data_IF_379104915132
#
_entry.id   IF_379104915132
#
_cell.length_a   1.000
_cell.length_b   1.000
_cell.length_c   1.000
_cell.angle_alpha   90.00
_cell.angle_beta   90.00
_cell.angle_gamma   90.00
#
_symmetry.space_group_name_H-M   'P 1'
#
loop_
_entity.id
_entity.type
_entity.pdbx_description
1 polymer ?
#
# COMPACT_ATOMS: atom_id res chain seq x y z
N UNK A 1 -0.55 -35.95 28.13
CA UNK A 1 0.72 -35.14 27.37
C UNK A 1 1.55 -34.75 28.26
N UNK A 2 3.01 -35.19 28.39
CA UNK A 2 3.97 -34.56 29.58
C UNK A 2 4.12 -33.07 29.18
N UNK A 3 4.72 -32.73 30.56
CA UNK A 3 5.07 -30.95 30.70
C UNK A 3 5.89 -30.37 29.22
N UNK A 4 6.77 -31.11 29.36
CA UNK A 4 7.98 -31.09 27.80
C UNK A 4 7.48 -31.21 26.69
N UNK A 5 6.13 -32.28 26.20
CA UNK A 5 5.96 -32.24 25.06
C UNK A 5 5.31 -30.75 24.76
N UNK A 6 4.37 -30.54 25.54
CA UNK A 6 3.50 -29.15 25.78
C UNK A 6 4.18 -27.56 25.34
N UNK A 7 5.87 -27.65 26.26
CA UNK A 7 6.68 -26.87 25.83
C UNK A 7 7.33 -26.51 24.30
N UNK A 8 7.53 -28.23 24.10
CA UNK A 8 7.87 -28.09 21.99
C UNK A 8 7.34 -27.79 21.41
N UNK A 9 5.62 -27.92 21.42
CA UNK A 9 4.62 -27.85 20.64
C UNK A 9 4.17 -26.40 20.64
N UNK A 10 4.21 -25.65 21.93
CA UNK A 10 4.21 -24.13 21.57
C UNK A 10 4.95 -23.66 21.37
N UNK A 11 6.54 -23.98 21.64
CA UNK A 11 7.21 -22.93 20.65
C UNK A 11 7.70 -23.17 19.28
N UNK A 12 6.82 -24.82 18.87
CA UNK A 12 6.54 -24.41 17.79
C UNK A 12 5.84 -23.95 16.78
N UNK A 13 4.30 -23.74 17.64
CA UNK A 13 3.09 -22.98 17.40
C UNK A 13 3.66 -21.82 17.12
N UNK A 14 4.41 -21.03 18.32
CA UNK A 14 4.96 -19.60 18.05
C UNK A 14 6.13 -19.01 17.30
N UNK A 15 6.88 -20.18 16.79
CA UNK A 15 7.28 -20.18 15.79
C UNK A 15 7.08 -20.48 14.44
N UNK A 16 6.03 -21.16 13.91
CA UNK A 16 5.00 -20.93 12.66
C UNK A 16 4.64 -19.35 12.56
N UNK A 17 3.89 -19.04 13.43
CA UNK A 17 3.32 -17.95 13.72
C UNK A 17 4.18 -16.74 13.55
N UNK A 18 4.93 -16.31 13.97
CA UNK A 18 6.17 -15.89 13.83
C UNK A 18 6.72 -15.53 12.17
N UNK A 19 7.08 -16.97 11.87
CA UNK A 19 7.37 -17.17 10.34
C UNK A 19 6.03 -16.84 9.21
N UNK A 20 5.06 -16.85 9.90
CA UNK A 20 3.98 -16.42 8.91
C UNK A 20 3.08 -15.27 8.95
N UNK A 21 3.49 -14.16 10.46
CA UNK A 21 3.05 -13.26 10.89
C UNK A 21 3.58 -12.32 9.57
N UNK A 22 4.47 -12.30 8.71
CA UNK A 22 4.92 -10.89 7.84
C UNK A 22 3.55 -11.07 6.51
N UNK A 23 2.95 -11.95 6.24
CA UNK A 23 2.15 -11.86 5.04
C UNK A 23 0.62 -11.51 6.09
N UNK A 24 0.62 -10.86 7.05
CA UNK A 24 -0.91 -10.07 7.46
C UNK A 24 -0.76 -9.01 7.15
N UNK A 25 0.17 -8.17 5.79
CA UNK A 25 -0.21 -6.83 5.40
C UNK A 25 -1.36 -6.81 5.21
N UNK A 26 -1.65 -5.58 6.39
CA UNK A 26 -3.17 -5.11 6.08
C UNK A 26 -3.52 -4.50 4.40
N UNK A 27 -4.47 -5.07 3.55
CA UNK A 27 -5.43 -4.57 2.54
C UNK A 27 -4.83 -3.02 2.70
N UNK A 28 -4.01 -2.58 2.18
CA UNK A 28 -4.03 -1.01 1.98
C UNK A 28 -5.41 -1.00 1.15
N UNK A 29 -6.27 0.03 2.45
CA UNK A 29 -7.62 0.74 1.84
C UNK A 29 -7.08 1.62 0.89
N UNK A 30 -7.33 1.37 -0.35
CA UNK A 30 -6.68 2.32 -1.32
C UNK A 30 -4.97 2.43 -2.07
N UNK A 31 -5.07 1.37 -3.14
CA UNK A 31 -3.44 1.38 -3.28
C UNK A 31 -3.24 2.05 -4.33
N UNK A 32 -4.30 2.94 -5.02
CA UNK A 32 -3.59 4.15 -5.68
C UNK A 32 -4.90 5.27 -5.16
N UNK A 33 -4.23 6.37 -4.73
CA UNK A 33 -4.18 8.04 -4.39
C UNK A 33 -4.38 8.83 -5.04
N UNK A 34 -5.48 9.63 -5.21
CA UNK A 34 -5.37 10.94 -5.75
C UNK A 34 -5.07 12.07 -4.71
N UNK A 35 -3.67 12.28 -4.95
CA UNK A 35 -3.01 12.74 -3.95
C UNK A 35 -2.85 14.06 -4.42
N UNK A 36 -2.95 14.95 -5.02
CA UNK A 36 -2.84 16.52 -6.06
C UNK A 36 -3.92 16.70 -7.12
N UNK A 37 -5.13 17.85 -6.92
CA UNK A 37 -5.35 18.07 -8.35
C UNK A 37 -5.25 19.79 -8.17
N UNK A 38 -4.68 19.83 -9.66
CA UNK A 38 -4.45 21.37 -10.30
C UNK A 38 -5.81 21.57 -11.26
N UNK A 39 -6.42 22.32 -10.46
CA UNK A 39 -7.98 22.76 -11.24
C UNK A 39 -8.02 24.00 -11.72
N UNK A 40 -7.54 25.03 -11.12
CA UNK A 40 -6.96 26.49 -11.80
C UNK A 40 -5.86 26.68 -11.49
N UNK A 41 -5.16 26.03 -12.25
CA UNK A 41 -3.55 26.89 -12.18
C UNK A 41 -3.11 28.50 -12.05
N UNK A 42 -2.75 29.26 -11.85
CA UNK A 42 -2.18 30.87 -11.63
C UNK A 42 -1.43 31.00 -13.31
N UNK A 43 -2.06 32.06 -13.83
CA UNK A 43 -1.79 32.75 -15.36
C UNK A 43 -0.01 32.94 -15.05
N UNK A 44 0.56 33.21 -13.53
CA UNK A 44 1.78 33.04 -13.88
C UNK A 44 2.35 31.62 -13.82
N UNK A 45 1.98 30.14 -13.31
CA UNK A 45 2.41 29.12 -13.47
C UNK A 45 3.32 29.14 -15.01
N UNK A 46 4.33 27.80 -14.58
CA UNK A 46 4.50 27.15 -15.85
C UNK A 46 3.42 26.53 -16.59
N UNK A 47 3.35 26.34 -18.12
CA UNK A 47 2.24 26.20 -18.97
C UNK A 47 0.69 27.36 -18.51
N UNK A 48 0.65 28.21 -17.43
CA UNK A 48 -0.52 29.31 -17.27
C UNK A 48 -1.71 28.71 -16.89
N UNK A 49 -2.79 28.82 -17.34
CA UNK A 49 -4.28 28.90 -16.74
C UNK A 49 -5.05 27.21 -17.36
N UNK A 50 -3.70 26.68 -18.42
CA UNK A 50 -4.15 25.26 -19.29
C UNK A 50 -3.03 24.24 -18.29
N UNK A 51 -1.83 24.81 -17.42
CA UNK A 51 -1.54 23.39 -16.71
C UNK A 51 -2.55 22.86 -15.55
N UNK A 52 -3.72 22.15 -16.15
CA UNK A 52 -4.09 21.65 -14.71
C UNK A 52 -3.43 19.95 -15.10
N UNK A 53 -3.81 19.51 -14.33
CA UNK A 53 -3.27 18.18 -13.68
C UNK A 53 -3.43 17.04 -12.02
N UNK A 54 -3.47 15.97 -12.07
CA UNK A 54 -3.75 14.82 -10.78
C UNK A 54 -2.60 14.75 -10.92
N UNK A 55 -2.43 13.79 -9.63
CA UNK A 55 -1.25 13.36 -9.05
C UNK A 55 -1.37 11.84 -8.66
N UNK A 56 -1.18 11.15 -8.63
CA UNK A 56 -1.27 9.47 -8.15
C UNK A 56 -0.54 9.20 -7.79
N UNK A 57 -0.67 9.09 -6.59
CA UNK A 57 0.14 8.30 -5.62
C UNK A 57 -0.05 6.95 -5.19
N UNK A 58 1.22 5.60 -5.37
CA UNK A 58 1.24 4.35 -5.25
C UNK A 58 1.20 4.26 -3.82
N UNK A 59 0.06 3.76 -2.92
CA UNK A 59 0.60 3.60 -1.56
C UNK A 59 0.78 2.62 -1.49
N UNK A 60 1.00 1.41 -2.20
CA UNK A 60 1.30 -0.18 -1.86
C UNK A 60 2.79 0.18 -2.15
N UNK A 61 3.64 -0.89 -2.08
CA UNK A 61 4.97 -1.75 -1.52
C UNK A 61 5.13 -1.94 -2.97
N UNK A 62 4.50 -2.02 -3.61
CA UNK A 62 4.14 -3.50 -5.38
C UNK A 62 3.84 -2.38 -6.53
N UNK A 63 4.49 -2.31 -7.44
CA UNK A 63 4.04 -1.82 -8.81
C UNK A 63 3.12 -1.98 -9.26
N UNK A 64 1.96 -1.26 -9.03
CA UNK A 64 0.32 -1.51 -10.14
C UNK A 64 0.76 -0.88 -11.25
N UNK A 65 -0.14 -2.04 -12.09
CA UNK A 65 0.05 -1.35 -13.35
C UNK A 65 -1.43 -1.20 -13.67
N UNK A 66 -1.54 0.30 -14.30
CA UNK A 66 -2.41 1.49 -14.66
C UNK A 66 -2.94 1.08 -16.18
N UNK A 67 -2.32 0.03 -16.97
CA UNK A 67 -2.52 -0.34 -17.98
C UNK A 67 -4.26 0.09 -18.76
N UNK A 68 -4.66 0.52 -19.64
CA UNK A 68 -5.95 0.91 -19.35
C UNK A 68 -7.22 1.30 -18.61
N UNK A 69 -6.56 1.96 -17.49
CA UNK A 69 -7.38 2.91 -16.67
C UNK A 69 -7.62 3.88 -17.33
N UNK A 70 -8.98 4.46 -16.82
CA UNK A 70 -9.54 5.77 -17.14
C UNK A 70 -9.46 6.90 -16.11
N UNK A 71 -9.37 8.20 -16.40
CA UNK A 71 -9.62 9.22 -15.48
C UNK A 71 -10.56 9.88 -16.22
#
# INVERSE_FOLDING_TARGET
MNKTKTFVLIGVLLSVLLLTAPAMAADNLNDIIINEIMYAPPDAAWGGVVNEWIELYNNDTEAINITGWVI
#
